data_IF_190149767794
#
_entry.id   IF_190149767794
#
_cell.length_a   1.000
_cell.length_b   1.000
_cell.length_c   1.000
_cell.angle_alpha   90.00
_cell.angle_beta   90.00
_cell.angle_gamma   90.00
#
_symmetry.space_group_name_H-M   'P 1'
#
loop_
_entity.id
_entity.type
_entity.pdbx_description
1 polymer ?
#
# COMPACT_ATOMS: atom_id res chain seq x y z
N UNK A 1 27.19 12.96 10.28
CA UNK A 1 26.38 12.68 9.21
C UNK A 1 25.71 11.66 9.92
N UNK A 2 24.36 12.33 8.89
CA UNK A 2 22.76 12.37 9.28
C UNK A 2 22.33 11.43 8.37
N UNK A 3 21.96 10.19 9.59
CA UNK A 3 21.13 8.96 9.21
C UNK A 3 19.94 9.13 8.08
N UNK A 4 19.93 9.57 6.51
CA UNK A 4 18.58 9.82 6.19
C UNK A 4 18.04 8.04 6.22
N UNK A 5 17.09 8.28 6.59
CA UNK A 5 16.26 7.12 6.99
C UNK A 5 15.03 7.26 5.85
N UNK A 6 15.66 6.29 4.62
CA UNK A 6 14.93 6.11 3.75
C UNK A 6 13.51 4.89 3.83
N UNK A 7 12.33 5.37 4.19
CA UNK A 7 11.16 4.76 4.48
C UNK A 7 10.79 4.25 2.96
N UNK A 8 11.08 2.96 3.00
CA UNK A 8 10.05 2.21 1.93
C UNK A 8 8.45 1.44 1.89
N UNK A 9 8.01 1.47 1.36
CA UNK A 9 6.30 1.36 1.85
C UNK A 9 5.76 0.64 0.72
N UNK A 10 4.62 -0.58 1.47
CA UNK A 10 3.78 -1.43 0.93
C UNK A 10 2.51 -0.24 0.83
N UNK A 11 1.91 0.17 -0.36
CA UNK A 11 1.04 1.19 -0.65
C UNK A 11 -0.27 -0.13 -0.74
N UNK A 12 -1.39 0.14 0.12
CA UNK A 12 -2.23 -0.55 -0.30
C UNK A 12 -4.06 0.87 -0.43
N UNK A 13 -4.04 0.77 -1.44
CA UNK A 13 -5.20 1.88 -2.06
C UNK A 13 -6.57 1.49 -2.53
N UNK A 14 -7.07 1.82 -1.64
CA UNK A 14 -8.70 1.52 -0.98
C UNK A 14 -9.19 2.79 -1.69
N UNK A 15 -9.83 2.01 -3.28
CA UNK A 15 -10.70 2.90 -3.91
C UNK A 15 -11.87 3.34 -3.95
N UNK A 16 -12.82 4.11 -3.45
CA UNK A 16 -13.97 4.39 -3.50
C UNK A 16 -14.84 4.51 -5.07
N UNK A 17 -14.99 3.36 -5.50
CA UNK A 17 -16.07 3.17 -6.61
C UNK A 17 -17.56 3.25 -6.48
N UNK A 18 -18.18 4.36 -7.13
CA UNK A 18 -19.25 4.89 -7.06
C UNK A 18 -19.29 6.17 -7.93
N UNK A 19 -19.40 5.53 -9.05
CA UNK A 19 -19.61 6.55 -10.30
C UNK A 19 -20.85 6.73 -10.80
N UNK A 20 -21.74 7.60 -10.13
CA UNK A 20 -23.17 8.26 -10.88
C UNK A 20 -22.81 9.49 -11.86
N UNK A 21 -23.38 9.57 -12.96
CA UNK A 21 -22.63 10.98 -13.74
C UNK A 21 -23.84 11.73 -13.48
N UNK A 22 -23.40 12.93 -13.26
CA UNK A 22 -24.04 14.16 -12.33
C UNK A 22 -22.33 15.04 -12.22
N UNK A 23 -22.55 15.91 -12.55
CA UNK A 23 -21.72 16.54 -12.65
C UNK A 23 -21.92 17.63 -11.08
N UNK A 24 -21.62 17.18 -10.04
CA UNK A 24 -21.70 17.65 -8.57
C UNK A 24 -20.23 17.77 -8.39
N UNK A 25 -19.84 18.96 -7.44
CA UNK A 25 -18.39 19.57 -7.06
C UNK A 25 -17.91 18.23 -6.20
N UNK A 26 -17.38 17.31 -6.90
CA UNK A 26 -16.84 16.26 -6.15
C UNK A 26 -15.92 16.25 -5.34
N UNK A 27 -15.51 17.13 -4.74
CA UNK A 27 -14.46 17.51 -3.53
C UNK A 27 -15.05 17.48 -2.23
N UNK A 28 -16.41 18.00 -1.97
CA UNK A 28 -17.31 17.74 -1.02
C UNK A 28 -17.75 16.30 -0.31
N UNK A 29 -18.03 15.60 -0.88
CA UNK A 29 -18.55 14.51 -0.97
C UNK A 29 -17.80 12.91 -0.63
N UNK A 30 -17.02 13.29 -0.42
CA UNK A 30 -15.74 12.12 -0.64
C UNK A 30 -15.03 12.06 0.58
N UNK A 31 -15.01 13.52 1.43
CA UNK A 31 -14.20 13.31 2.88
C UNK A 31 -14.77 12.06 3.71
N UNK A 32 -15.97 12.49 3.86
CA UNK A 32 -16.33 11.60 4.81
C UNK A 32 -16.27 10.05 5.20
N UNK A 33 -16.34 9.66 3.57
CA UNK A 33 -15.77 8.43 3.52
C UNK A 33 -14.75 7.46 3.60
N UNK A 34 -13.62 8.62 2.86
CA UNK A 34 -11.91 8.55 3.41
C UNK A 34 -11.88 8.22 5.04
N UNK A 35 -12.63 9.03 5.79
CA UNK A 35 -12.59 9.57 7.14
C UNK A 35 -12.87 7.94 7.70
N UNK A 36 -14.32 7.89 7.53
CA UNK A 36 -14.91 6.30 8.04
C UNK A 36 -13.93 5.57 7.71
N UNK A 37 -13.17 5.37 6.71
CA UNK A 37 -12.30 4.53 6.07
C UNK A 37 -10.87 4.31 7.28
N UNK A 38 -10.54 5.29 6.94
CA UNK A 38 -9.40 5.69 8.17
C UNK A 38 -9.69 5.42 9.54
N UNK A 39 -10.64 5.67 10.22
CA UNK A 39 -12.01 4.98 11.82
C UNK A 39 -11.63 3.82 11.70
N UNK A 40 -11.68 3.29 10.58
CA UNK A 40 -11.78 1.61 10.37
C UNK A 40 -10.89 0.77 10.95
N UNK A 41 -9.99 1.50 10.19
CA UNK A 41 -8.51 0.88 9.77
C UNK A 41 -8.02 1.13 11.25
N UNK A 42 -7.82 2.12 11.85
CA UNK A 42 -7.07 2.79 13.08
C UNK A 42 -7.48 2.39 14.37
N UNK A 43 -9.44 1.71 14.19
CA UNK A 43 -9.84 0.83 15.42
C UNK A 43 -9.35 -0.35 15.47
N UNK A 44 -9.39 -1.44 14.03
CA UNK A 44 -8.54 -2.58 13.90
C UNK A 44 -7.15 -2.52 13.68
N UNK A 45 -6.31 -1.72 13.73
CA UNK A 45 -4.85 -1.49 13.49
C UNK A 45 -4.41 -0.05 14.11
N UNK A 46 -4.47 -0.01 15.31
CA UNK A 46 -4.16 1.37 16.01
C UNK A 46 -2.87 1.67 15.32
N UNK A 47 -2.21 2.68 15.55
CA UNK A 47 -0.69 3.53 14.73
C UNK A 47 -0.04 2.80 15.33
N UNK A 48 0.97 2.02 15.09
CA UNK A 48 2.17 1.35 15.41
C UNK A 48 2.88 2.35 14.58
N UNK A 49 4.59 2.00 15.11
CA UNK A 49 5.89 2.52 14.74
C UNK A 49 5.35 2.19 12.92
N UNK A 50 5.84 2.38 12.05
CA UNK A 50 5.96 1.97 10.73
C UNK A 50 4.61 1.77 9.78
N UNK A 51 3.36 2.35 10.29
CA UNK A 51 2.09 2.68 9.56
C UNK A 51 1.78 3.85 9.57
N UNK A 52 1.07 3.92 8.32
CA UNK A 52 1.10 5.71 8.02
C UNK A 52 0.07 5.46 7.30
N UNK A 53 -1.05 6.72 7.48
CA UNK A 53 -2.17 6.44 7.10
C UNK A 53 -2.80 8.26 6.36
N UNK A 54 -2.61 7.89 5.36
CA UNK A 54 -2.60 9.47 4.53
C UNK A 54 -4.19 9.26 3.50
N UNK A 55 -4.72 10.12 3.92
CA UNK A 55 -6.21 10.38 2.88
C UNK A 55 -5.90 11.20 1.54
N UNK A 56 -6.36 10.70 0.40
CA UNK A 56 -6.07 11.06 -0.62
C UNK A 56 -7.79 11.40 -1.45
N UNK A 57 -8.00 11.56 -2.61
CA UNK A 57 -9.38 12.48 -2.77
C UNK A 57 -9.77 11.42 -3.28
N UNK A 58 -9.26 10.10 -3.97
CA UNK A 58 -10.06 9.09 -4.15
C UNK A 58 -9.70 7.42 -3.22
N UNK A 59 -9.36 7.98 -2.19
CA UNK A 59 -9.42 6.82 -0.90
C UNK A 59 -8.63 7.06 0.29
N UNK A 60 -7.76 5.88 0.72
CA UNK A 60 -7.02 5.63 1.91
C UNK A 60 -5.84 5.34 1.32
N UNK A 61 -4.50 5.74 2.05
CA UNK A 61 -3.54 4.90 1.48
C UNK A 61 -3.02 4.85 2.66
N UNK A 62 -2.54 3.16 2.99
CA UNK A 62 -1.66 3.09 4.37
C UNK A 62 -0.86 2.56 3.74
N UNK A 63 0.30 3.22 4.08
CA UNK A 63 2.07 2.28 4.31
C UNK A 63 2.62 1.96 5.11
N UNK A 64 2.92 1.08 4.73
CA UNK A 64 3.80 -0.02 5.85
C UNK A 64 5.06 -0.01 5.17
N UNK A 65 6.26 -0.37 6.09
CA UNK A 65 7.05 -0.51 5.94
C UNK A 65 7.66 -1.96 5.26
N UNK A 66 8.29 -1.97 3.98
CA UNK A 66 8.57 -3.20 3.32
C UNK A 66 9.21 -4.66 4.42
N UNK A 67 10.11 -4.02 5.12
CA UNK A 67 10.88 -4.98 6.42
C UNK A 67 9.60 -5.46 7.47
N UNK A 68 8.61 -5.06 7.53
CA UNK A 68 7.69 -5.71 8.29
C UNK A 68 6.81 -7.18 7.62
N UNK A 69 7.17 -7.02 6.38
CA UNK A 69 6.84 -8.27 6.00
C UNK A 69 7.43 -9.17 5.03
N UNK A 70 8.66 -8.92 4.66
CA UNK A 70 9.81 -9.51 3.81
C UNK A 70 11.21 -9.08 4.35
N UNK A 71 12.06 -10.05 4.41
CA UNK A 71 13.40 -10.04 4.50
C UNK A 71 14.51 -9.73 3.16
N UNK A 72 15.48 -8.90 3.59
CA UNK A 72 15.93 -8.31 2.17
C UNK A 72 16.63 -9.61 1.06
N UNK A 73 16.04 -8.71 -0.29
CA UNK A 73 16.11 -9.62 -1.53
C UNK A 73 15.18 -10.87 -1.63
N UNK A 74 14.05 -10.77 -0.90
CA UNK A 74 13.15 -11.78 -0.68
C UNK A 74 12.08 -11.48 -0.75
N UNK A 75 11.16 -12.45 -1.42
CA UNK A 75 9.83 -11.81 -1.28
C UNK A 75 8.72 -12.88 -0.76
N UNK A 76 9.15 -13.94 -0.16
CA UNK A 76 8.24 -14.79 0.70
C UNK A 76 7.50 -13.51 2.02
N UNK A 77 6.24 -14.01 2.31
CA UNK A 77 6.32 -13.13 3.60
C UNK A 77 6.57 -13.84 4.70
N UNK A 78 7.13 -12.77 5.63
CA UNK A 78 7.38 -13.10 6.89
C UNK A 78 6.05 -13.82 8.05
N UNK A 79 6.52 -14.90 8.83
CA UNK A 79 5.27 -15.46 9.17
C UNK A 79 5.01 -14.37 10.51
N UNK A 80 5.75 -13.45 10.96
CA UNK A 80 5.47 -12.54 11.98
C UNK A 80 4.42 -10.77 11.37
N UNK A 81 4.31 -11.46 9.94
CA UNK A 81 3.56 -9.77 8.88
C UNK A 81 2.18 -10.34 8.86
N UNK A 82 1.82 -11.75 8.75
CA UNK A 82 0.19 -12.50 8.77
C UNK A 82 -0.50 -11.64 9.79
N UNK A 83 -1.03 -11.55 10.75
CA UNK A 83 -1.50 -10.93 11.43
C UNK A 83 -2.09 -9.76 11.21
N UNK A 84 -0.70 -8.75 10.41
CA UNK A 84 -1.38 -7.48 10.18
C UNK A 84 -1.94 -7.77 8.54
N UNK A 85 -1.87 -8.67 7.67
CA UNK A 85 -2.78 -9.36 6.58
C UNK A 85 -3.82 -9.85 6.49
N UNK A 86 -3.90 -10.30 8.11
CA UNK A 86 -5.10 -11.23 8.58
C UNK A 86 -5.94 -9.91 8.39
N UNK A 87 -5.69 -9.03 9.13
CA UNK A 87 -6.89 -7.59 10.04
C UNK A 87 -6.99 -6.96 8.41
N UNK A 88 -6.23 -6.75 7.57
CA UNK A 88 -6.29 -6.17 6.50
C UNK A 88 -7.21 -6.55 5.44
N UNK A 89 -7.53 -8.16 5.40
CA UNK A 89 -7.80 -9.01 4.43
C UNK A 89 -9.32 -8.83 5.17
N UNK A 90 -9.37 -9.05 6.58
CA UNK A 90 -10.71 -8.92 7.18
C UNK A 90 -11.63 -7.68 6.83
N UNK A 91 -10.96 -6.24 7.04
CA UNK A 91 -11.42 -5.17 6.72
C UNK A 91 -12.08 -5.04 5.23
N UNK A 92 -11.20 -5.35 4.48
CA UNK A 92 -10.99 -5.33 2.67
C UNK A 92 -12.30 -6.08 2.45
N UNK A 93 -12.32 -7.51 3.08
CA UNK A 93 -13.45 -8.21 2.58
C UNK A 93 -14.82 -7.63 2.45
N UNK A 94 -15.04 -6.85 3.59
CA UNK A 94 -16.33 -6.31 4.12
C UNK A 94 -16.23 -5.16 3.47
N UNK A 95 -15.39 -4.06 3.03
CA UNK A 95 -15.75 -3.33 2.31
C UNK A 95 -15.97 -3.47 0.74
N UNK A 96 -16.94 -2.26 0.09
CA UNK A 96 -17.40 -2.57 -1.36
C UNK A 96 -15.82 -1.95 -2.31
N UNK A 97 -14.83 -1.63 -1.49
CA UNK A 97 -14.09 -1.20 -2.36
C UNK A 97 -13.05 -1.73 -3.28
N UNK A 98 -12.17 -1.52 -3.88
CA UNK A 98 -10.69 -2.38 -4.27
C UNK A 98 -9.44 -1.99 -3.48
N UNK A 99 -8.96 -2.60 -3.37
CA UNK A 99 -7.35 -2.71 -2.55
C UNK A 99 -6.72 -2.83 -3.52
N UNK A 100 -6.13 -1.77 -3.97
CA UNK A 100 -4.46 -1.70 -4.97
C UNK A 100 -3.46 -1.91 -3.99
N UNK A 101 -2.59 -2.60 -4.00
CA UNK A 101 -1.21 -2.95 -3.47
C UNK A 101 -0.01 -2.84 -4.38
N UNK A 102 0.34 -2.09 -3.75
CA UNK A 102 2.17 -1.33 -4.46
C UNK A 102 2.86 -2.26 -3.53
N UNK A 103 3.64 -2.38 -4.35
CA UNK A 103 5.53 -2.29 -3.84
C UNK A 103 6.49 -1.61 -4.42
N UNK A 104 7.03 -1.07 -3.54
CA UNK A 104 8.07 -0.04 -3.67
C UNK A 104 9.30 -0.70 -2.77
N UNK A 105 10.11 -0.73 -3.64
CA UNK A 105 11.73 -1.25 -2.78
C UNK A 105 12.90 -0.44 -3.95
N UNK A 106 13.70 -0.22 -2.92
CA UNK A 106 15.20 0.41 -3.22
C UNK A 106 16.21 -0.48 -2.41
N UNK A 107 15.80 -1.51 -1.49
CA UNK A 107 17.01 -2.35 -0.87
C UNK A 107 17.97 -3.29 -2.05
N UNK A 108 18.97 -3.50 -1.61
CA UNK A 108 20.19 -4.09 -2.32
C UNK A 108 19.73 -5.42 -2.42
N UNK A 109 19.66 -5.80 -3.65
CA UNK A 109 19.47 -7.20 -3.91
C UNK A 109 20.66 -8.13 -3.80
N UNK A 110 20.71 -8.55 -2.96
CA UNK A 110 21.68 -9.94 -2.48
C UNK A 110 22.20 -10.39 -4.32
N UNK A 111 23.57 -10.86 -4.36
CA UNK A 111 23.92 -11.90 -5.35
C UNK A 111 23.31 -13.31 -5.13
N UNK A 112 22.89 -13.63 -4.14
CA UNK A 112 22.24 -14.96 -4.28
C UNK A 112 20.72 -14.92 -4.23
N UNK A 113 20.09 -13.48 -4.72
CA UNK A 113 18.34 -13.73 -4.46
C UNK A 113 18.15 -14.24 -6.29
N UNK A 114 16.78 -14.82 -5.94
CA UNK A 114 16.60 -15.36 -6.62
C UNK A 114 15.92 -14.02 -8.09
N UNK A 115 16.02 -12.88 -6.82
CA UNK A 115 15.75 -11.61 -8.27
C UNK A 115 16.61 -10.53 -8.77
N UNK A 116 16.48 -10.44 -9.81
CA UNK A 116 17.97 -9.22 -10.39
C UNK A 116 17.77 -8.01 -10.23
N UNK A 117 16.28 -7.63 -10.40
CA UNK A 117 15.95 -6.29 -10.91
C UNK A 117 14.95 -5.98 -9.52
N UNK A 118 14.82 -4.23 -9.39
CA UNK A 118 13.89 -3.78 -8.06
C UNK A 118 12.19 -4.32 -8.48
N UNK A 119 11.94 -3.77 -10.06
CA UNK A 119 10.76 -4.16 -10.26
C UNK A 119 10.32 -5.78 -10.73
N UNK A 120 11.13 -6.85 -10.44
CA UNK A 120 11.02 -7.81 -10.34
C UNK A 120 10.57 -8.62 -9.08
N UNK A 121 11.50 -8.33 -7.95
CA UNK A 121 10.96 -8.31 -6.11
C UNK A 121 9.80 -7.79 -6.00
N UNK A 122 9.57 -6.43 -6.54
CA UNK A 122 8.71 -5.39 -5.96
C UNK A 122 7.45 -6.23 -6.58
N UNK A 123 7.11 -6.78 -8.13
CA UNK A 123 6.26 -6.93 -8.29
C UNK A 123 6.07 -8.57 -7.28
N UNK A 124 6.85 -9.44 -7.60
CA UNK A 124 6.47 -10.74 -6.72
C UNK A 124 6.01 -10.62 -5.31
N UNK A 125 6.39 -9.70 -4.64
CA UNK A 125 5.85 -9.02 -3.49
C UNK A 125 4.94 -8.87 -3.45
N UNK A 126 4.21 -8.07 -4.17
CA UNK A 126 2.75 -7.41 -4.46
C UNK A 126 1.79 -8.61 -4.46
N UNK A 127 2.41 -9.26 -5.19
CA UNK A 127 1.37 -10.64 -5.53
C UNK A 127 1.56 -11.59 -4.80
N UNK A 128 2.44 -11.88 -4.03
CA UNK A 128 2.70 -12.85 -2.77
C UNK A 128 1.45 -11.91 -2.13
N UNK A 129 1.70 -10.72 -1.67
CA UNK A 129 0.65 -9.84 -0.28
C UNK A 129 -0.88 -10.73 -0.90
N UNK A 130 -1.30 -10.38 -2.49
CA UNK A 130 -2.59 -10.49 -3.21
C UNK A 130 -2.63 -11.81 -2.96
N UNK A 131 -2.00 -12.74 -3.14
CA UNK A 131 -2.20 -14.56 -3.23
C UNK A 131 -2.54 -14.47 -1.94
N UNK A 132 -2.02 -14.02 -0.68
CA UNK A 132 -2.37 -14.45 0.59
C UNK A 132 -3.72 -13.75 0.98
N UNK A 133 -3.73 -12.64 0.67
CA UNK A 133 -5.52 -12.21 0.92
C UNK A 133 -6.62 -13.03 0.09
N UNK A 134 -6.36 -13.30 -0.90
CA UNK A 134 -7.33 -13.93 -2.03
C UNK A 134 -7.55 -15.24 -1.48
N UNK A 135 -6.40 -16.35 -1.55
CA UNK A 135 -6.04 -17.46 -1.40
C UNK A 135 -6.56 -18.23 0.09
N UNK A 136 -5.69 -17.57 0.85
CA UNK A 136 -5.80 -18.08 2.28
C UNK A 136 -6.94 -17.02 3.19
N UNK A 137 -7.08 -15.47 2.91
CA UNK A 137 -8.39 -15.46 3.78
C UNK A 137 -9.17 -14.81 2.70
N UNK A 138 -9.91 -15.44 1.94
CA UNK A 138 -10.91 -15.27 0.59
C UNK A 138 -11.07 -14.08 0.47
N UNK A 139 -10.46 -12.83 0.60
CA UNK A 139 -10.63 -11.89 -0.53
C UNK A 139 -11.29 -11.95 -1.82
N UNK A 140 -12.30 -11.39 -2.13
CA UNK A 140 -12.74 -11.53 -3.97
C UNK A 140 -11.19 -11.28 -4.37
N UNK A 141 -10.82 -12.05 -5.69
CA UNK A 141 -10.14 -11.75 -6.61
C UNK A 141 -10.00 -10.30 -7.21
N UNK A 142 -11.36 -10.07 -7.81
CA UNK A 142 -11.76 -9.08 -8.48
C UNK A 142 -11.73 -7.42 -7.52
N UNK A 143 -11.03 -7.39 -6.49
CA UNK A 143 -10.78 -6.75 -5.51
C UNK A 143 -9.17 -5.78 -4.97
N UNK A 144 -8.85 -7.31 -5.70
CA UNK A 144 -7.48 -6.72 -5.26
C UNK A 144 -6.29 -6.93 -6.15
N UNK A 145 -5.94 -5.73 -7.04
CA UNK A 145 -4.95 -5.20 -7.88
C UNK A 145 -3.69 -5.38 -7.01
N UNK A 146 -2.67 -6.22 -7.31
CA UNK A 146 -0.91 -6.46 -7.12
C UNK A 146 -0.52 -5.60 -8.35
N UNK A 147 0.71 -4.54 -8.22
CA UNK A 147 1.24 -4.00 -8.78
C UNK A 147 2.73 -3.74 -8.03
N UNK A 148 3.63 -3.48 -8.84
CA UNK A 148 5.68 -3.45 -8.30
C UNK A 148 6.02 -2.48 -9.24
N UNK A 149 6.02 -1.43 -8.01
CA UNK A 149 7.26 -0.57 -9.02
C UNK A 149 8.74 -0.23 -9.01
N UNK A 150 9.09 -1.15 -7.93
CA UNK A 150 10.57 -1.10 -8.09
C UNK A 150 10.89 0.15 -7.43
N UNK A 151 12.11 0.73 -7.89
CA UNK A 151 12.76 2.09 -7.36
C UNK A 151 11.76 3.22 -8.20
N UNK A 152 10.82 2.71 -9.00
CA UNK A 152 10.66 3.82 -10.34
C UNK A 152 9.29 4.61 -10.03
N UNK A 153 8.90 4.59 -8.50
CA UNK A 153 7.81 5.83 -8.24
C UNK A 153 8.02 5.84 -6.79
N UNK A 154 8.88 6.63 -6.21
CA UNK A 154 9.48 6.78 -4.74
C UNK A 154 7.70 7.65 -4.24
N UNK A 155 7.08 6.89 -3.09
CA UNK A 155 5.67 7.90 -2.58
C UNK A 155 6.58 8.97 -2.33
N UNK A 156 6.50 9.96 -2.89
CA UNK A 156 6.57 11.76 -2.94
C UNK A 156 5.60 12.09 -1.05
N UNK A 157 5.69 11.73 0.10
CA UNK A 157 4.98 12.58 0.95
C UNK A 157 4.73 13.87 0.40
N UNK A 158 3.83 14.44 -0.15
CA UNK A 158 3.25 15.41 -0.92
C UNK A 158 3.16 16.64 0.94
N UNK A 159 4.39 17.05 1.37
CA UNK A 159 4.20 18.23 2.58
C UNK A 159 5.08 19.03 1.31
N UNK A 160 4.12 19.63 0.87
CA UNK A 160 4.80 21.39 0.63
C UNK A 160 5.93 21.58 -0.04
N UNK A 161 6.45 21.34 -1.25
CA UNK A 161 7.69 22.44 -1.52
C UNK A 161 7.32 22.37 -2.94
N UNK A 162 6.95 23.80 -3.21
CA UNK A 162 6.65 24.34 -4.41
C UNK A 162 7.75 23.65 -6.20
N UNK A 163 7.63 23.59 -7.10
CA UNK A 163 8.34 23.16 -7.86
C UNK A 163 8.61 23.92 -8.23
N UNK A 164 10.06 24.59 -7.61
CA UNK A 164 11.32 25.14 -8.43
C UNK A 164 10.98 25.14 -9.82
N UNK A 165 10.98 26.53 -10.79
CA UNK A 165 10.75 26.73 -11.95
C UNK A 165 11.98 25.86 -12.66
N UNK A 166 11.77 25.02 -13.78
CA UNK A 166 12.94 24.74 -14.95
C UNK A 166 13.06 26.26 -15.57
N UNK A 167 14.51 26.58 -15.50
CA UNK A 167 15.34 27.58 -15.85
C UNK A 167 15.76 27.06 -17.49
#
# INVERSE_FOLDING_TARGET
MKNLYLIFFILILIFCTGFSDSVIDVSVSYQPAVERLEQIFKSYMPVKQGIIYTKVPRGLIISIDENEFFSTGDARLKESSLYVLDTISFIVERLKNDCVIESHTRQEIPQDSDYKEFWEISTARAQNIADYMVLCRKVPFEKVFPMGFGELMPFKNNVSTSPKGFD
#
